data_IF_700642672443
#
_entry.id   IF_700642672443
#
_cell.length_a   1.000
_cell.length_b   1.000
_cell.length_c   1.000
_cell.angle_alpha   90.00
_cell.angle_beta   90.00
_cell.angle_gamma   90.00
#
_symmetry.space_group_name_H-M   'P 1'
#
loop_
_entity.id
_entity.type
_entity.pdbx_description
1 polymer ?
#
# COMPACT_ATOMS: atom_id res chain seq x y z
N UNK A 1 30.27 24.88 -8.41
CA UNK A 1 28.74 25.28 -8.07
C UNK A 1 28.94 25.17 -6.79
N UNK A 2 28.70 26.27 -6.19
CA UNK A 2 28.89 27.39 -4.70
C UNK A 2 28.49 25.77 -3.53
N UNK A 3 29.29 25.38 -2.99
CA UNK A 3 29.00 24.87 -1.82
C UNK A 3 28.63 25.85 -0.39
N UNK A 4 27.25 26.43 -0.30
CA UNK A 4 26.47 27.22 0.33
C UNK A 4 26.31 26.82 2.29
N UNK A 5 26.81 27.44 3.16
CA UNK A 5 26.97 27.06 4.53
C UNK A 5 25.86 26.48 5.56
N UNK A 6 25.64 25.59 5.84
CA UNK A 6 24.93 25.11 7.28
C UNK A 6 24.79 25.91 8.20
N UNK A 7 23.85 26.12 8.78
CA UNK A 7 23.52 27.03 9.89
C UNK A 7 22.61 25.73 10.79
N UNK A 8 23.36 25.51 11.87
CA UNK A 8 22.73 24.74 12.75
C UNK A 8 22.26 25.61 13.83
N UNK A 9 20.88 25.24 13.57
CA UNK A 9 20.09 25.70 14.92
C UNK A 9 20.55 25.18 16.67
N UNK A 10 21.60 25.26 17.29
CA UNK A 10 21.67 24.81 18.80
C UNK A 10 20.27 25.30 19.23
N UNK A 11 20.24 24.10 20.45
CA UNK A 11 19.42 23.83 21.29
C UNK A 11 17.79 22.78 20.73
N UNK A 12 18.11 21.65 20.12
CA UNK A 12 17.00 20.96 20.12
C UNK A 12 16.97 19.42 20.82
N UNK A 13 16.88 18.72 21.88
CA UNK A 13 17.08 17.70 22.88
C UNK A 13 16.82 17.04 21.66
N UNK A 14 17.73 16.41 21.15
CA UNK A 14 17.72 14.43 20.51
C UNK A 14 16.65 14.84 19.57
N UNK A 15 16.84 15.25 18.84
CA UNK A 15 16.03 15.10 17.14
C UNK A 15 16.93 15.27 16.10
N UNK A 16 17.30 13.89 15.99
CA UNK A 16 18.27 13.13 14.46
C UNK A 16 17.51 14.16 13.40
N UNK A 17 18.15 15.38 13.18
CA UNK A 17 17.99 15.54 11.79
C UNK A 17 18.76 15.07 10.36
N UNK A 18 18.02 13.99 9.69
CA UNK A 18 18.76 13.46 8.43
C UNK A 18 18.25 14.45 7.12
N UNK A 19 19.12 15.25 6.15
CA UNK A 19 18.92 15.87 5.30
C UNK A 19 18.85 14.77 3.78
N UNK A 20 17.81 15.17 2.89
CA UNK A 20 17.80 14.04 1.74
C UNK A 20 18.42 15.58 0.45
N UNK A 21 18.90 15.23 -0.33
CA UNK A 21 18.99 16.01 -1.40
C UNK A 21 18.08 15.53 -2.48
N UNK A 22 17.56 16.62 -3.14
CA UNK A 22 16.98 15.76 -4.41
C UNK A 22 17.13 14.55 -5.99
N UNK A 23 18.84 15.07 -5.45
CA UNK A 23 19.43 13.89 -6.53
C UNK A 23 19.27 12.38 -5.47
N UNK A 24 18.52 12.50 -4.51
CA UNK A 24 18.94 10.83 -3.36
C UNK A 24 20.15 10.96 -2.86
N UNK A 25 21.06 11.88 -3.05
CA UNK A 25 22.46 11.58 -1.75
C UNK A 25 21.90 11.84 -0.25
N UNK A 26 22.22 11.24 0.19
CA UNK A 26 21.90 10.87 1.77
C UNK A 26 22.80 11.80 2.53
N UNK A 27 23.01 12.95 3.11
CA UNK A 27 23.71 13.61 3.75
C UNK A 27 23.70 13.99 5.30
N UNK A 28 24.25 12.72 5.90
CA UNK A 28 24.34 12.97 7.40
C UNK A 28 25.36 14.06 7.74
N UNK A 29 24.45 14.67 8.33
CA UNK A 29 25.07 16.28 9.29
C UNK A 29 25.62 15.54 10.69
N UNK A 30 26.82 14.72 10.78
CA UNK A 30 27.86 14.28 11.65
C UNK A 30 27.21 13.76 13.03
N UNK A 31 28.12 12.24 12.82
CA UNK A 31 27.91 12.04 14.57
C UNK A 31 29.27 11.08 14.24
N UNK A 32 29.60 10.84 15.26
CA UNK A 32 31.06 10.49 15.78
C UNK A 32 31.34 9.27 16.20
N UNK A 33 32.02 8.80 16.19
CA UNK A 33 32.53 6.87 16.81
C UNK A 33 31.73 5.70 17.20
N UNK A 34 31.90 4.93 16.33
CA UNK A 34 31.74 3.35 16.83
C UNK A 34 31.62 2.45 15.91
N UNK A 35 32.10 1.11 15.89
CA UNK A 35 31.73 0.12 14.76
C UNK A 35 30.10 -0.74 14.78
N UNK A 36 29.46 -1.11 14.04
CA UNK A 36 28.60 -2.20 13.46
C UNK A 36 26.95 -1.55 13.67
N UNK A 37 26.31 -2.42 12.52
CA UNK A 37 24.89 -2.38 12.62
C UNK A 37 24.18 -1.49 11.11
N UNK A 38 23.60 -1.51 9.97
CA UNK A 38 23.18 -0.50 9.52
C UNK A 38 21.57 -0.66 9.52
N UNK A 39 20.50 -0.11 9.64
CA UNK A 39 19.24 -0.01 9.90
C UNK A 39 19.07 0.05 8.39
N UNK A 40 18.91 0.30 7.24
CA UNK A 40 18.28 1.13 6.41
C UNK A 40 16.50 1.26 6.53
N UNK A 41 15.97 2.43 6.40
CA UNK A 41 14.53 2.55 6.72
C UNK A 41 13.94 3.41 5.21
N UNK A 42 12.78 2.96 4.86
CA UNK A 42 11.88 3.81 3.85
C UNK A 42 10.79 4.61 3.99
N UNK A 43 11.07 5.52 3.87
CA UNK A 43 9.54 6.66 3.76
C UNK A 43 8.66 6.72 2.57
N UNK A 44 7.20 6.00 3.16
CA UNK A 44 6.06 6.35 2.35
C UNK A 44 5.64 8.14 2.28
N UNK A 45 5.78 8.72 1.36
CA UNK A 45 5.18 10.12 0.85
C UNK A 45 3.62 9.99 0.33
N UNK A 46 2.18 9.56 1.13
CA UNK A 46 1.42 9.73 0.26
C UNK A 46 1.34 10.88 -1.28
N UNK A 47 0.61 10.11 -2.39
CA UNK A 47 0.60 11.24 -3.73
C UNK A 47 -0.60 12.11 -3.44
N UNK A 48 -0.79 13.27 -3.70
CA UNK A 48 -2.05 13.94 -4.09
C UNK A 48 -2.56 13.80 -5.72
N UNK A 49 -3.10 12.60 -5.89
CA UNK A 49 -3.63 12.52 -7.11
C UNK A 49 -2.98 12.69 -8.68
N UNK A 50 -1.83 13.20 -8.87
CA UNK A 50 -0.64 13.45 -9.77
C UNK A 50 0.91 13.93 -9.62
N UNK A 51 1.81 13.56 -9.74
CA UNK A 51 3.14 13.08 -9.24
C UNK A 51 3.70 12.28 -7.91
N UNK A 52 4.32 11.59 -8.67
CA UNK A 52 5.68 10.84 -7.80
C UNK A 52 5.84 10.77 -6.46
N UNK A 53 5.58 8.82 -6.43
CA UNK A 53 6.15 8.10 -5.51
C UNK A 53 7.55 8.00 -5.33
N UNK A 54 7.81 9.36 -4.39
CA UNK A 54 9.54 9.14 -3.85
C UNK A 54 9.33 8.42 -2.75
N UNK A 55 10.28 7.72 -3.03
CA UNK A 55 10.90 6.46 -1.87
C UNK A 55 12.19 7.15 -1.43
N UNK A 56 12.58 7.16 -0.16
CA UNK A 56 13.52 7.40 0.07
C UNK A 56 14.14 6.55 1.30
N UNK A 57 15.73 5.89 0.78
CA UNK A 57 16.15 4.90 1.54
C UNK A 57 17.03 5.29 2.41
N UNK A 58 16.94 5.41 3.87
CA UNK A 58 17.50 5.59 4.82
C UNK A 58 18.48 4.48 5.59
N UNK A 59 19.93 4.50 6.45
CA UNK A 59 20.60 3.77 7.24
C UNK A 59 20.66 4.82 8.48
N UNK A 60 20.53 4.02 9.52
CA UNK A 60 20.32 4.36 11.01
C UNK A 60 21.61 3.34 11.21
N UNK A 61 22.05 4.13 12.53
CA UNK A 61 22.91 3.58 13.17
C UNK A 61 22.67 3.09 14.86
N UNK A 62 22.55 2.05 15.37
CA UNK A 62 22.45 1.79 16.11
C UNK A 62 23.55 2.39 17.26
N UNK A 63 22.90 2.43 18.75
CA UNK A 63 24.15 2.50 19.58
C UNK A 63 23.69 2.44 21.14
N UNK A 64 23.06 1.01 21.33
CA UNK A 64 23.12 0.47 22.16
C UNK A 64 24.11 -0.38 23.18
N UNK A 65 25.31 0.42 24.11
CA UNK A 65 25.72 -0.55 24.99
C UNK A 65 25.87 0.91 25.88
N UNK A 66 25.34 0.77 26.97
CA UNK A 66 25.73 1.55 28.08
C UNK A 66 25.30 0.52 29.24
N UNK A 67 26.68 0.01 29.65
CA UNK A 67 26.37 -0.52 31.84
C UNK A 67 27.87 0.10 31.76
N UNK A 68 27.37 0.80 33.15
CA UNK A 68 28.35 1.21 33.84
C UNK A 68 29.68 1.86 33.61
N UNK A 69 29.72 2.76 34.76
CA UNK A 69 31.03 2.88 36.03
C UNK A 69 31.70 4.46 35.45
N UNK A 70 32.07 5.26 36.49
CA UNK A 70 32.80 6.47 36.58
C UNK A 70 32.15 7.54 36.40
N UNK A 71 31.63 8.08 37.97
CA UNK A 71 32.22 8.44 38.99
C UNK A 71 33.32 9.39 38.83
N UNK A 72 33.14 10.64 39.67
CA UNK A 72 33.55 11.97 40.16
C UNK A 72 34.07 12.88 38.93
N UNK A 73 33.12 13.87 39.47
CA UNK A 73 33.91 15.05 39.69
C UNK A 73 32.76 16.76 39.56
N UNK A 74 32.17 17.23 40.37
CA UNK A 74 32.26 18.23 41.18
C UNK A 74 30.82 19.29 40.70
N UNK A 75 30.71 20.55 41.31
CA UNK A 75 29.13 20.86 40.89
C UNK A 75 29.71 22.21 40.74
N UNK A 76 29.66 23.26 40.12
CA UNK A 76 29.87 24.68 39.83
C UNK A 76 29.29 25.89 39.84
N UNK A 77 28.35 26.75 39.93
CA UNK A 77 27.63 28.00 39.86
C UNK A 77 26.42 28.47 38.48
N UNK A 78 25.63 28.26 39.36
CA UNK A 78 24.49 29.16 38.54
C UNK A 78 24.88 30.66 38.71
N UNK A 79 24.40 31.22 37.97
CA UNK A 79 23.96 32.63 38.06
C UNK A 79 22.77 33.12 37.35
N UNK A 80 21.42 33.35 36.92
CA UNK A 80 20.33 34.62 36.71
C UNK A 80 19.56 34.03 35.41
N UNK A 81 18.84 34.35 35.61
CA UNK A 81 17.38 34.72 34.74
C UNK A 81 17.12 36.35 34.91
N UNK A 82 16.19 36.52 34.17
CA UNK A 82 15.69 37.64 34.33
C UNK A 82 13.99 36.96 33.66
N UNK A 83 13.16 37.33 34.71
CA UNK A 83 11.74 37.04 34.99
C UNK A 83 11.04 38.10 34.04
N UNK A 84 10.15 37.50 33.60
CA UNK A 84 8.57 37.85 33.50
C UNK A 84 8.39 39.10 32.48
N UNK A 85 7.75 39.07 31.84
CA UNK A 85 6.76 39.68 31.77
C UNK A 85 5.79 39.23 31.10
N UNK A 86 4.08 39.29 32.31
CA UNK A 86 2.71 38.14 32.15
C UNK A 86 1.80 38.85 31.01
N UNK A 87 0.54 38.46 31.19
CA UNK A 87 -0.27 37.77 30.06
C UNK A 87 -1.25 38.71 29.78
N UNK A 88 -1.22 38.91 28.50
CA UNK A 88 -2.77 39.09 28.26
C UNK A 88 -3.36 38.91 26.61
N UNK A 89 -4.69 38.36 26.98
CA UNK A 89 -5.57 37.62 26.33
C UNK A 89 -5.14 38.22 24.35
N UNK A 90 -5.51 37.13 23.31
CA UNK A 90 -6.55 37.16 22.62
C UNK A 90 -6.38 36.08 22.19
N UNK A 91 -8.13 35.89 21.96
CA UNK A 91 -8.79 34.23 21.84
C UNK A 91 -9.10 34.19 20.50
N UNK A 92 -9.64 33.02 20.16
CA UNK A 92 -9.92 33.06 18.68
C UNK A 92 -11.08 33.48 18.00
N UNK A 93 -11.14 34.36 17.80
CA UNK A 93 -11.93 35.63 16.84
C UNK A 93 -11.95 36.07 15.28
N UNK A 94 -10.40 35.71 14.43
CA UNK A 94 -10.05 36.14 13.69
C UNK A 94 -9.95 35.70 12.40
N UNK A 95 -10.89 34.33 12.73
CA UNK A 95 -11.21 33.44 11.17
C UNK A 95 -12.45 33.37 10.51
N UNK A 96 -13.59 34.32 11.42
CA UNK A 96 -15.00 34.18 11.12
C UNK A 96 -15.74 35.15 10.37
N UNK A 97 -14.65 35.75 9.58
CA UNK A 97 -14.92 36.35 8.32
C UNK A 97 -14.69 35.87 7.41
N UNK A 98 -15.25 35.10 6.65
CA UNK A 98 -15.95 34.86 5.14
C UNK A 98 -17.07 34.24 4.35
N UNK A 99 -18.45 33.87 5.16
CA UNK A 99 -19.28 33.26 4.65
C UNK A 99 -19.91 33.48 5.75
N UNK A 100 -21.35 34.41 5.25
CA UNK A 100 -22.41 34.31 5.97
C UNK A 100 -23.45 33.42 5.77
N UNK A 101 -24.03 32.92 6.55
CA UNK A 101 -25.63 32.14 6.75
C UNK A 101 -25.40 30.81 6.23
N UNK A 102 -25.40 29.70 7.05
CA UNK A 102 -26.36 28.22 7.03
C UNK A 102 -26.00 27.79 8.65
N UNK A 103 -26.87 28.21 9.80
CA UNK A 103 -26.95 27.36 10.99
C UNK A 103 -27.04 25.43 10.42
N UNK A 104 -26.46 25.06 10.70
CA UNK A 104 -26.79 23.30 10.71
C UNK A 104 -26.79 23.28 12.40
N UNK A 105 -28.27 22.74 12.89
CA UNK A 105 -28.09 21.92 14.00
C UNK A 105 -27.80 20.38 14.33
N UNK A 106 -26.85 20.11 15.16
CA UNK A 106 -26.49 18.67 14.33
C UNK A 106 -26.75 18.14 16.26
N UNK A 107 -27.84 17.54 16.38
CA UNK A 107 -28.68 16.07 17.34
C UNK A 107 -27.66 15.25 17.69
N UNK A 108 -27.17 15.46 19.24
CA UNK A 108 -25.97 14.28 19.21
C UNK A 108 -27.22 13.26 20.25
N UNK A 109 -26.58 12.21 18.91
CA UNK A 109 -27.49 10.93 19.89
C UNK A 109 -25.51 9.80 20.60
N UNK A 110 -25.97 9.84 22.19
CA UNK A 110 -25.06 8.80 22.40
C UNK A 110 -25.01 7.57 22.13
N UNK A 111 -24.09 6.90 21.91
CA UNK A 111 -24.13 5.62 21.34
C UNK A 111 -22.61 4.80 22.01
N UNK A 112 -22.88 3.49 22.22
CA UNK A 112 -22.55 2.27 23.09
C UNK A 112 -21.42 1.29 22.88
N UNK A 113 -19.96 2.16 22.18
CA UNK A 113 -19.20 1.57 22.05
C UNK A 113 -19.00 0.41 21.22
N UNK A 114 -20.15 0.63 20.22
CA UNK A 114 -19.70 -0.91 19.38
C UNK A 114 -19.05 0.06 18.11
N UNK A 115 -17.67 -0.56 17.82
CA UNK A 115 -17.10 0.16 16.89
C UNK A 115 -17.55 -0.05 15.33
N UNK A 116 -18.28 1.00 15.05
CA UNK A 116 -18.30 1.37 13.48
C UNK A 116 -17.45 2.41 13.24
N UNK A 117 -16.84 1.69 11.68
CA UNK A 117 -15.76 2.92 11.44
C UNK A 117 -16.03 4.24 10.80
N UNK A 118 -17.24 4.75 10.95
CA UNK A 118 -18.09 6.22 10.85
C UNK A 118 -17.48 7.00 11.17
N UNK A 119 -17.35 6.91 12.83
CA UNK A 119 -17.03 8.43 13.63
C UNK A 119 -15.43 8.88 13.22
N UNK A 120 -14.93 8.26 13.00
CA UNK A 120 -13.34 8.67 12.57
C UNK A 120 -13.04 9.06 10.89
N UNK A 121 -13.64 8.37 10.15
CA UNK A 121 -13.85 9.36 9.01
C UNK A 121 -14.49 10.57 8.76
N UNK A 122 -16.09 10.29 9.41
CA UNK A 122 -16.53 11.93 9.39
C UNK A 122 -16.09 13.30 9.96
N UNK A 123 -15.00 12.66 10.78
CA UNK A 123 -13.93 13.55 11.67
C UNK A 123 -12.92 13.42 11.28
N UNK A 124 -12.32 12.66 9.92
CA UNK A 124 -11.27 13.06 9.22
C UNK A 124 -11.86 14.06 8.41
N UNK A 125 -12.60 13.96 7.79
CA UNK A 125 -13.74 14.73 6.71
C UNK A 125 -13.88 16.61 7.20
N UNK A 126 -14.66 16.47 8.31
CA UNK A 126 -14.34 17.46 9.35
C UNK A 126 -13.41 18.60 9.51
N UNK A 127 -12.24 17.78 9.50
CA UNK A 127 -10.81 17.89 10.32
C UNK A 127 -10.21 18.10 8.74
N UNK A 128 -10.51 17.85 7.66
CA UNK A 128 -9.78 18.33 6.39
C UNK A 128 -8.92 17.05 6.26
N UNK A 129 -8.41 16.03 7.14
CA UNK A 129 -7.28 15.64 7.03
C UNK A 129 -7.17 13.61 6.84
N UNK A 130 -7.98 13.12 5.54
CA UNK A 130 -8.16 12.63 5.59
C UNK A 130 -6.52 11.52 4.81
N UNK A 131 -6.17 12.45 4.20
CA UNK A 131 -4.55 11.83 4.10
C UNK A 131 -4.07 11.40 5.32
N UNK A 132 -3.95 11.36 6.37
CA UNK A 132 -3.45 10.88 7.05
C UNK A 132 -4.25 9.97 8.29
N UNK A 133 -5.26 9.76 7.80
CA UNK A 133 -6.28 9.09 8.34
C UNK A 133 -6.14 7.82 7.65
N UNK A 134 -5.80 7.68 6.17
CA UNK A 134 -5.65 6.84 5.94
C UNK A 134 -4.46 5.82 5.62
N UNK A 135 -3.16 7.18 5.59
CA UNK A 135 -2.16 6.64 6.43
C UNK A 135 -2.19 5.75 7.76
N UNK A 136 -2.24 6.12 8.36
CA UNK A 136 -2.50 5.53 9.68
C UNK A 136 -3.17 4.39 10.05
N UNK A 137 -4.63 4.04 8.97
CA UNK A 137 -5.15 3.00 8.91
C UNK A 137 -4.79 1.92 7.74
N UNK A 138 -3.82 2.17 7.45
CA UNK A 138 -2.98 1.93 6.36
C UNK A 138 -1.75 1.06 7.02
N UNK A 139 -1.15 1.86 7.70
CA UNK A 139 0.15 1.34 8.76
C UNK A 139 -0.67 0.24 9.14
N UNK A 140 -1.77 0.29 10.30
CA UNK A 140 -2.53 0.08 10.81
C UNK A 140 -2.82 -1.80 10.53
N UNK A 141 -2.94 -1.49 9.41
CA UNK A 141 -3.33 -3.17 8.50
C UNK A 141 -2.36 -3.67 8.26
N UNK A 142 -1.33 -3.12 7.35
CA UNK A 142 0.12 -3.68 7.19
C UNK A 142 0.87 -3.89 8.30
N UNK A 143 0.68 -3.73 9.66
CA UNK A 143 1.56 -4.43 10.45
C UNK A 143 0.93 -5.55 10.77
N UNK A 144 -0.44 -6.01 10.61
CA UNK A 144 -1.11 -6.75 11.13
C UNK A 144 0.00 -8.49 10.12
N UNK A 145 0.63 -7.98 9.09
CA UNK A 145 0.60 -8.51 7.80
C UNK A 145 2.47 -8.49 7.58
N UNK A 146 3.37 -7.50 8.37
CA UNK A 146 4.55 -7.99 8.62
C UNK A 146 5.25 -7.09 9.68
N UNK A 147 6.01 -7.53 10.16
CA UNK A 147 6.88 -7.03 11.45
C UNK A 147 7.90 -6.14 11.16
N UNK A 148 7.66 -5.44 9.82
CA UNK A 148 8.81 -4.10 9.49
C UNK A 148 8.34 -2.91 9.64
N UNK A 149 7.33 -2.66 9.72
CA UNK A 149 6.52 -1.20 10.05
C UNK A 149 6.61 -0.75 11.50
N UNK A 150 7.91 0.25 11.41
CA UNK A 150 8.02 0.87 13.03
C UNK A 150 7.42 1.57 13.40
N UNK A 151 6.61 2.77 12.56
CA UNK A 151 5.71 3.84 13.17
C UNK A 151 5.67 4.95 11.71
N UNK A 152 5.35 5.94 12.26
CA UNK A 152 5.29 6.99 11.47
C UNK A 152 6.60 8.17 12.24
N UNK A 153 6.55 8.78 11.18
CA UNK A 153 7.95 10.04 11.32
C UNK A 153 7.12 11.24 10.60
N UNK A 154 6.88 12.16 11.55
CA UNK A 154 6.95 13.84 10.75
C UNK A 154 8.01 14.31 9.82
N UNK A 155 7.57 14.48 8.76
CA UNK A 155 8.39 15.43 7.99
C UNK A 155 7.90 16.66 7.32
N UNK A 156 8.72 17.23 7.30
CA UNK A 156 9.14 18.75 6.47
C UNK A 156 9.57 18.75 5.13
N UNK A 157 9.11 19.03 4.34
CA UNK A 157 9.80 19.41 2.60
C UNK A 157 10.02 20.53 2.50
N UNK A 158 11.30 21.18 2.05
CA UNK A 158 11.43 22.57 0.95
C UNK A 158 11.93 22.26 -0.42
N UNK A 159 12.49 23.45 -0.69
CA UNK A 159 12.67 22.92 -2.37
C UNK A 159 13.90 22.55 -2.62
N UNK A 160 14.93 21.48 -1.21
CA UNK A 160 15.73 21.31 -1.83
C UNK A 160 16.16 20.41 -0.48
N UNK A 161 15.52 19.75 0.58
CA UNK A 161 15.53 18.58 1.77
C UNK A 161 14.23 18.52 1.96
N UNK A 162 14.45 17.47 2.64
CA UNK A 162 13.48 16.74 3.45
C UNK A 162 13.92 16.53 4.81
N UNK A 163 13.18 17.16 6.15
CA UNK A 163 13.79 17.10 7.31
C UNK A 163 12.94 16.15 7.80
N UNK A 164 13.78 15.53 8.59
CA UNK A 164 12.77 14.32 9.72
C UNK A 164 12.56 14.81 11.21
N UNK A 165 11.24 15.06 11.64
CA UNK A 165 10.99 15.36 12.85
C UNK A 165 10.97 14.03 13.60
N UNK A 166 9.71 14.02 14.46
CA UNK A 166 9.75 12.91 15.65
C UNK A 166 9.12 11.88 15.25
N UNK A 167 10.01 10.69 15.12
CA UNK A 167 9.65 9.06 15.29
C UNK A 167 8.35 8.94 16.51
N UNK A 168 7.05 8.38 15.85
CA UNK A 168 6.10 8.33 16.66
C UNK A 168 5.62 6.06 16.28
N UNK A 169 6.08 5.35 17.24
CA UNK A 169 6.14 4.31 17.16
C UNK A 169 4.41 3.39 16.95
N UNK A 170 3.86 4.66 17.91
CA UNK A 170 2.06 4.44 17.96
C UNK A 170 1.31 5.64 17.49
N UNK A 171 1.12 5.64 16.49
CA UNK A 171 0.46 7.25 16.05
C UNK A 171 -0.61 7.04 16.90
N UNK A 172 -1.54 8.39 17.14
CA UNK A 172 -2.71 8.62 17.56
C UNK A 172 -3.06 9.71 16.84
N UNK A 173 -4.42 9.15 16.22
CA UNK A 173 -5.01 10.31 14.94
C UNK A 173 -5.55 11.57 15.90
N UNK A 174 -5.60 11.56 17.00
CA UNK A 174 -6.63 12.66 17.89
C UNK A 174 -4.81 13.60 18.58
N UNK A 175 -3.65 12.95 18.56
CA UNK A 175 -2.53 13.81 19.34
C UNK A 175 -1.62 13.78 17.73
N UNK A 176 -1.41 13.37 16.87
CA UNK A 176 -1.07 14.24 15.88
C UNK A 176 -1.34 15.86 15.43
N UNK A 177 -0.58 16.40 15.06
CA UNK A 177 -0.27 17.64 14.93
C UNK A 177 0.18 17.46 13.73
N UNK A 178 -1.21 18.32 12.83
CA UNK A 178 -1.32 19.16 11.57
C UNK A 178 -1.03 20.18 10.70
N UNK A 179 -0.47 20.83 12.12
CA UNK A 179 -0.18 22.50 11.45
C UNK A 179 0.93 22.51 10.83
N UNK A 180 0.95 22.17 9.29
CA UNK A 180 2.13 22.54 8.75
C UNK A 180 3.40 21.04 8.21
N UNK A 181 3.37 19.98 9.70
CA UNK A 181 3.51 18.93 9.16
C UNK A 181 2.98 17.62 8.48
N UNK A 182 3.48 17.30 7.65
CA UNK A 182 3.33 15.51 6.94
C UNK A 182 3.97 14.72 7.91
N UNK A 183 3.12 13.57 7.48
CA UNK A 183 3.72 12.15 8.01
C UNK A 183 3.91 10.84 7.04
N UNK A 184 4.93 10.20 7.19
CA UNK A 184 4.97 8.99 6.25
C UNK A 184 5.12 7.88 7.39
N UNK A 185 4.83 7.09 6.74
CA UNK A 185 5.18 5.71 7.23
C UNK A 185 6.94 5.28 7.22
N UNK A 186 7.17 4.94 8.33
CA UNK A 186 8.57 4.55 8.49
C UNK A 186 9.38 3.15 8.74
N UNK A 187 9.53 1.95 7.82
CA UNK A 187 9.62 0.66 8.08
C UNK A 187 11.23 0.59 7.73
N UNK A 188 11.41 -1.29 8.65
CA UNK A 188 12.51 -1.57 7.96
C UNK A 188 12.91 -2.00 6.20
N UNK A 189 14.02 -1.25 5.61
CA UNK A 189 14.52 -1.97 4.39
C UNK A 189 14.20 -3.55 4.23
N UNK A 190 13.83 -3.71 3.31
CA UNK A 190 13.74 -5.05 2.85
C UNK A 190 14.48 -5.16 1.63
N UNK A 191 15.61 -5.81 1.68
CA UNK A 191 16.57 -5.80 0.62
C UNK A 191 16.46 -6.42 -0.96
N UNK A 192 16.75 -5.58 -1.89
CA UNK A 192 16.12 -6.48 -3.65
C UNK A 192 16.02 -7.54 -3.72
N UNK A 193 16.56 -8.80 -2.73
CA UNK A 193 16.85 -10.29 -3.52
C UNK A 193 15.76 -10.83 -2.71
N UNK A 194 15.26 -10.31 -1.59
CA UNK A 194 14.50 -10.52 -1.00
C UNK A 194 12.58 -10.58 -1.76
N UNK A 195 12.16 -9.49 -2.80
CA UNK A 195 11.12 -9.20 -2.86
C UNK A 195 10.80 -10.57 -3.97
N UNK A 196 9.30 -10.56 -4.07
CA UNK A 196 8.78 -11.67 -4.77
C UNK A 196 9.09 -11.99 -6.01
N UNK A 197 9.23 -10.69 -6.51
CA UNK A 197 9.22 -10.46 -7.90
C UNK A 197 10.73 -11.06 -8.86
N UNK A 198 11.66 -10.53 -7.27
CA UNK A 198 13.02 -11.36 -7.64
C UNK A 198 13.29 -12.67 -7.82
N UNK A 199 12.52 -13.40 -7.16
CA UNK A 199 12.34 -14.87 -6.74
C UNK A 199 11.47 -15.68 -8.16
N UNK A 200 10.27 -14.79 -8.22
CA UNK A 200 9.49 -14.73 -9.39
C UNK A 200 10.15 -14.86 -11.47
N UNK A 201 11.31 -13.98 -10.84
CA UNK A 201 12.50 -13.87 -11.98
C UNK A 201 13.77 -14.64 -12.24
N UNK A 202 13.69 -15.69 -10.79
CA UNK A 202 14.54 -16.90 -10.75
C UNK A 202 13.82 -18.57 -11.57
N UNK A 203 14.09 -18.72 -12.73
CA UNK A 203 13.95 -20.26 -12.93
C UNK A 203 14.02 -21.47 -11.83
N UNK A 204 14.42 -21.37 -10.91
CA UNK A 204 14.79 -22.17 -9.90
C UNK A 204 13.47 -22.19 -8.81
N UNK A 205 13.34 -21.02 -8.70
CA UNK A 205 11.62 -20.74 -7.84
C UNK A 205 10.64 -20.94 -8.25
N UNK A 206 10.65 -20.63 -9.81
CA UNK A 206 9.11 -20.50 -10.69
C UNK A 206 8.99 -21.96 -10.87
N UNK A 207 9.69 -23.06 -11.03
CA UNK A 207 9.59 -24.23 -11.92
C UNK A 207 9.69 -25.39 -11.02
N UNK A 208 9.72 -24.85 -9.48
CA UNK A 208 9.32 -25.55 -8.22
C UNK A 208 8.16 -25.60 -7.29
N UNK A 209 6.89 -26.26 -7.85
CA UNK A 209 5.44 -26.08 -7.63
C UNK A 209 5.36 -25.96 -5.87
N UNK A 210 6.49 -26.66 -5.32
CA UNK A 210 5.94 -26.80 -3.71
C UNK A 210 6.19 -24.85 -3.05
N UNK A 211 7.17 -24.01 -4.11
CA UNK A 211 7.13 -22.67 -3.75
C UNK A 211 6.21 -22.34 -4.04
N UNK A 212 5.50 -22.02 -5.31
CA UNK A 212 4.48 -21.56 -5.59
C UNK A 212 3.04 -22.17 -4.53
N UNK A 213 2.83 -23.19 -4.48
CA UNK A 213 2.39 -23.97 -3.75
C UNK A 213 1.85 -23.48 -2.38
N UNK A 214 2.94 -22.80 -1.50
CA UNK A 214 3.58 -22.22 -0.13
C UNK A 214 2.80 -21.31 -0.02
N UNK A 215 3.17 -20.54 -1.25
CA UNK A 215 2.91 -18.86 -1.64
C UNK A 215 1.28 -19.37 -1.18
N UNK A 216 0.33 -19.76 -2.58
CA UNK A 216 -0.98 -19.53 -1.93
C UNK A 216 -1.62 -20.34 -1.11
N UNK A 217 -0.92 -21.23 -0.04
CA UNK A 217 -1.23 -21.59 0.81
C UNK A 217 -1.13 -20.72 1.99
N UNK A 218 -0.36 -19.62 2.15
CA UNK A 218 -0.39 -18.58 2.90
C UNK A 218 -1.27 -17.47 2.37
N UNK A 219 -1.23 -17.17 1.23
CA UNK A 219 -2.77 -16.46 0.70
C UNK A 219 -4.17 -16.52 1.43
N UNK A 220 -4.19 -17.72 0.91
CA UNK A 220 -5.68 -18.55 1.18
C UNK A 220 -5.75 -18.64 3.08
N UNK A 221 -4.48 -18.35 3.55
CA UNK A 221 -4.71 -18.25 4.95
C UNK A 221 -4.92 -16.99 5.78
N UNK A 222 -3.89 -16.26 4.95
CA UNK A 222 -4.41 -14.92 5.28
C UNK A 222 -5.81 -14.56 5.08
N UNK A 223 -5.72 -14.59 3.40
CA UNK A 223 -7.57 -14.46 3.24
C UNK A 223 -8.85 -14.73 4.28
N UNK A 224 -8.61 -15.99 5.01
CA UNK A 224 -9.27 -16.63 5.62
C UNK A 224 -9.66 -15.73 6.74
N UNK A 225 -8.25 -14.58 7.98
CA UNK A 225 -8.59 -13.99 8.58
C UNK A 225 -8.83 -12.59 8.35
N UNK A 226 -9.15 -11.98 7.11
CA UNK A 226 -9.67 -10.83 6.82
C UNK A 226 -11.03 -10.30 7.43
N UNK A 227 -11.28 -9.17 7.25
CA UNK A 227 -11.93 -8.72 8.37
C UNK A 227 -13.56 -8.27 7.40
N UNK A 228 -15.13 -8.94 7.17
CA UNK A 228 -15.73 -8.97 6.44
C UNK A 228 -16.11 -7.69 5.93
N UNK A 229 -16.26 -7.26 4.81
CA UNK A 229 -16.73 -6.34 4.35
C UNK A 229 -18.27 -5.38 4.28
N UNK A 230 -18.59 -4.52 4.65
CA UNK A 230 -19.77 -4.17 4.69
C UNK A 230 -20.35 -4.31 3.35
N UNK A 231 -22.08 -4.37 3.86
CA UNK A 231 -23.07 -5.44 2.72
C UNK A 231 -23.16 -4.60 1.84
N UNK A 232 -22.91 -3.13 1.45
CA UNK A 232 -22.79 -2.70 0.15
C UNK A 232 -22.10 -2.55 -0.81
N UNK A 233 -20.61 -3.24 -0.25
CA UNK A 233 -19.24 -3.83 -1.18
C UNK A 233 -19.70 -4.86 -1.73
N UNK A 234 -19.03 -5.24 -2.99
CA UNK A 234 -18.77 -6.24 -3.78
C UNK A 234 -20.46 -6.59 -4.32
N UNK A 235 -21.36 -5.70 -4.81
CA UNK A 235 -22.81 -5.54 -5.89
C UNK A 235 -21.86 -5.43 -6.70
N UNK A 236 -22.71 -6.57 -7.97
CA UNK A 236 -22.60 -6.61 -9.30
C UNK A 236 -22.70 -5.12 -9.88
N UNK A 237 -22.98 -4.23 -9.57
CA UNK A 237 -23.45 -2.77 -9.90
C UNK A 237 -22.14 -1.97 -9.56
N UNK A 238 -21.04 -2.47 -8.62
CA UNK A 238 -19.95 -1.81 -8.28
C UNK A 238 -18.81 -2.32 -9.16
N UNK A 239 -18.89 -3.56 -9.77
CA UNK A 239 -17.84 -4.71 -10.10
C UNK A 239 -18.04 -4.14 -11.62
N UNK A 240 -19.42 -3.98 -12.20
CA UNK A 240 -19.66 -3.18 -13.48
C UNK A 240 -19.04 -1.88 -13.56
N UNK A 241 -19.17 -0.89 -12.38
CA UNK A 241 -18.89 0.74 -12.55
C UNK A 241 -16.93 0.65 -12.71
N UNK A 242 -17.25 -0.61 -11.69
CA UNK A 242 -15.42 -0.26 -11.39
C UNK A 242 -14.57 -1.40 -12.87
N UNK A 243 -15.12 -1.86 -13.32
CA UNK A 243 -15.00 -2.52 -14.67
C UNK A 243 -14.86 -1.09 -15.72
N UNK A 244 -15.94 -0.61 -16.01
CA UNK A 244 -16.04 0.74 -16.85
C UNK A 244 -14.98 1.46 -16.62
N UNK A 245 -14.80 1.68 -15.25
CA UNK A 245 -14.00 2.48 -14.54
C UNK A 245 -12.17 2.67 -15.20
N UNK A 246 -11.87 0.87 -15.20
CA UNK A 246 -10.85 0.92 -15.72
C UNK A 246 -10.26 1.10 -16.98
N UNK A 247 -11.47 0.30 -17.84
CA UNK A 247 -11.40 0.28 -19.16
C UNK A 247 -11.52 2.08 -19.85
N UNK A 248 -12.31 3.02 -19.17
CA UNK A 248 -12.13 4.16 -19.27
C UNK A 248 -10.38 4.95 -19.33
N UNK A 249 -9.97 4.35 -18.27
CA UNK A 249 -8.47 4.69 -17.45
C UNK A 249 -7.56 4.08 -18.27
N UNK A 250 -7.45 2.52 -18.98
CA UNK A 250 -6.84 2.65 -19.96
C UNK A 250 -7.37 3.01 -21.62
N UNK A 251 -8.42 3.65 -21.41
CA UNK A 251 -8.39 3.96 -22.88
C UNK A 251 -8.06 5.67 -23.05
N UNK A 252 -8.32 6.17 -21.78
CA UNK A 252 -7.38 7.83 -21.74
C UNK A 252 -5.55 7.69 -21.68
N UNK A 253 -5.49 6.35 -20.90
CA UNK A 253 -3.70 6.44 -21.06
C UNK A 253 -3.02 6.38 -22.49
N UNK A 254 -3.67 6.40 -23.58
CA UNK A 254 -3.17 6.89 -24.58
C UNK A 254 -1.74 5.98 -25.15
N UNK A 255 -1.99 4.69 -24.97
CA UNK A 255 -1.18 3.34 -24.98
C UNK A 255 -1.35 3.58 -26.64
N UNK A 256 0.44 2.91 -26.77
CA UNK A 256 0.92 2.58 -28.43
C UNK A 256 -0.44 1.70 -28.64
N UNK A 257 -0.35 1.69 -30.31
CA UNK A 257 -1.56 0.85 -30.63
C UNK A 257 -1.02 -0.61 -30.89
N UNK A 258 0.12 -0.58 -31.10
CA UNK A 258 1.05 -1.98 -31.50
C UNK A 258 1.09 -2.99 -29.70
N UNK A 259 0.97 -1.81 -29.00
CA UNK A 259 0.65 -2.16 -27.31
C UNK A 259 -0.69 -3.01 -27.09
N UNK A 260 -1.38 -2.08 -26.95
CA UNK A 260 -3.04 -1.99 -26.97
C UNK A 260 -4.15 -1.66 -28.31
N UNK A 261 -4.04 -2.93 -28.87
CA UNK A 261 -4.69 -3.19 -30.24
C UNK A 261 -6.49 -2.67 -29.42
N UNK A 262 -7.71 -1.11 -30.45
CA UNK A 262 -8.35 -0.72 -29.41
C UNK A 262 -9.32 -2.34 -30.29
N UNK A 263 -9.48 -3.01 -31.16
CA UNK A 263 -10.41 -4.36 -31.61
C UNK A 263 -10.48 -5.12 -30.31
N UNK A 264 -9.10 -5.55 -30.07
CA UNK A 264 -8.68 -6.51 -29.08
C UNK A 264 -9.50 -5.74 -27.59
N UNK A 265 -8.80 -4.61 -27.32
CA UNK A 265 -9.53 -4.12 -26.41
C UNK A 265 -11.48 -4.20 -26.34
N UNK A 266 -11.70 -4.19 -27.35
CA UNK A 266 -13.30 -4.01 -27.45
C UNK A 266 -13.82 -5.03 -27.38
N UNK A 267 -13.36 -6.46 -27.77
CA UNK A 267 -13.40 -8.04 -27.88
C UNK A 267 -13.40 -8.41 -25.78
N UNK A 268 -12.17 -7.91 -25.85
CA UNK A 268 -11.91 -8.14 -23.77
C UNK A 268 -13.07 -7.64 -23.59
N UNK A 269 -13.61 -6.02 -23.45
CA UNK A 269 -14.88 -5.67 -22.56
C UNK A 269 -15.98 -6.02 -23.16
N UNK A 270 -16.24 -6.47 -24.36
CA UNK A 270 -17.41 -6.92 -24.56
C UNK A 270 -17.63 -8.69 -23.57
N UNK A 271 -16.74 -9.46 -23.97
CA UNK A 271 -16.57 -10.64 -23.32
C UNK A 271 -16.67 -10.24 -21.61
N UNK A 272 -16.19 -9.27 -21.08
CA UNK A 272 -16.31 -9.18 -19.73
C UNK A 272 -17.54 -8.40 -19.80
N UNK A 273 -18.13 -7.54 -20.16
CA UNK A 273 -20.00 -7.33 -19.69
C UNK A 273 -20.59 -8.79 -20.09
N UNK A 274 -20.38 -9.73 -20.83
CA UNK A 274 -21.30 -11.40 -21.10
C UNK A 274 -20.81 -11.39 -19.98
N UNK A 275 -19.73 -12.20 -19.11
CA UNK A 275 -19.67 -12.70 -18.25
C UNK A 275 -20.04 -11.94 -16.86
N UNK A 276 -20.12 -10.72 -16.78
CA UNK A 276 -21.00 -9.85 -15.52
C UNK A 276 -22.10 -10.42 -15.45
N UNK A 277 -22.93 -10.55 -16.87
CA UNK A 277 -24.60 -10.71 -16.75
C UNK A 277 -24.58 -12.43 -16.82
N UNK A 278 -23.90 -12.72 -17.39
CA UNK A 278 -23.90 -14.69 -17.49
C UNK A 278 -23.92 -15.03 -15.95
N UNK A 279 -22.46 -14.58 -15.18
CA UNK A 279 -22.35 -14.66 -14.17
C UNK A 279 -23.04 -13.94 -12.80
N UNK A 280 -24.06 -13.00 -12.96
CA UNK A 280 -24.65 -11.87 -12.36
C UNK A 280 -24.42 -13.27 -10.89
N UNK A 281 -25.93 -14.18 -10.62
CA UNK A 281 -25.84 -14.77 -9.65
C UNK A 281 -24.81 -15.14 -8.57
N UNK A 282 -23.71 -15.64 -9.64
CA UNK A 282 -22.26 -16.08 -8.97
C UNK A 282 -21.82 -15.00 -8.45
N UNK A 283 -21.59 -13.98 -8.50
CA UNK A 283 -20.95 -12.46 -7.87
C UNK A 283 -21.86 -12.26 -7.04
N UNK A 284 -23.44 -12.39 -7.22
CA UNK A 284 -24.14 -12.02 -6.19
C UNK A 284 -24.65 -13.00 -4.53
N UNK A 285 -24.07 -14.30 -5.09
CA UNK A 285 -23.61 -15.79 -4.31
C UNK A 285 -22.72 -15.45 -3.51
N UNK A 286 -21.28 -14.85 -4.16
CA UNK A 286 -19.86 -14.48 -3.37
C UNK A 286 -19.90 -13.14 -2.07
N UNK A 287 -21.25 -12.14 -2.69
CA UNK A 287 -20.88 -11.37 -1.88
C UNK A 287 -22.07 -11.91 -0.59
N UNK A 288 -23.04 -12.68 -0.80
CA UNK A 288 -24.06 -13.06 0.98
C UNK A 288 -22.84 -14.13 0.84
N UNK A 289 -21.98 -14.78 0.50
CA UNK A 289 -21.28 -15.71 1.28
C UNK A 289 -19.81 -15.19 2.16
N UNK A 290 -19.70 -13.62 2.38
CA UNK A 290 -18.95 -13.34 3.20
C UNK A 290 -17.86 -13.07 2.27
N UNK A 291 -17.48 -13.50 1.04
CA UNK A 291 -16.15 -13.70 0.15
C UNK A 291 -15.80 -12.16 -0.54
N UNK A 292 -16.63 -11.07 0.23
CA UNK A 292 -16.14 -9.76 -0.12
C UNK A 292 -15.34 -9.11 1.36
N UNK A 293 -14.16 -8.75 1.29
CA UNK A 293 -13.64 -8.75 2.81
C UNK A 293 -12.33 -7.34 2.51
N UNK A 294 -11.95 -7.33 3.45
CA UNK A 294 -10.63 -6.16 3.37
C UNK A 294 -9.35 -6.61 2.65
N UNK A 295 -9.06 -6.90 1.60
CA UNK A 295 -8.41 -7.59 1.01
C UNK A 295 -7.36 -6.60 0.64
N UNK A 296 -5.92 -7.04 0.26
CA UNK A 296 -4.46 -6.24 -0.40
C UNK A 296 -5.38 -4.99 -1.50
N UNK A 297 -6.00 -5.57 -2.33
CA UNK A 297 -6.28 -4.38 -3.29
C UNK A 297 -5.15 -4.02 -4.56
N UNK A 298 -3.94 -4.36 -4.18
CA UNK A 298 -3.21 -4.19 -4.99
C UNK A 298 -1.78 -5.84 -4.07
N UNK A 299 -2.23 -6.39 -4.68
CA UNK A 299 -1.84 -7.66 -4.26
C UNK A 299 -0.74 -8.66 -5.43
N UNK A 300 0.45 -7.83 -5.97
CA UNK A 300 1.38 -7.69 -6.38
C UNK A 300 2.61 -8.12 -6.50
N UNK A 301 3.57 -8.64 -6.90
CA UNK A 301 4.99 -9.33 -6.40
C UNK A 301 5.75 -8.22 -6.17
N UNK A 302 5.58 -7.15 -6.05
CA UNK A 302 6.31 -5.98 -5.55
C UNK A 302 6.23 -5.35 -4.27
N UNK A 303 4.56 -6.42 -3.91
CA UNK A 303 4.12 -5.82 -2.66
C UNK A 303 4.29 -6.70 -1.61
N UNK A 304 4.71 -7.71 -1.95
CA UNK A 304 5.22 -9.19 -1.13
C UNK A 304 7.03 -9.26 -1.56
N UNK A 305 7.43 -9.48 -0.14
CA UNK A 305 9.11 -10.21 0.28
C UNK A 305 8.90 -11.38 1.09
N UNK A 306 10.34 -12.01 1.11
CA UNK A 306 10.42 -13.23 1.44
C UNK A 306 11.46 -13.63 2.23
N UNK A 307 11.00 -14.03 3.46
CA UNK A 307 12.10 -14.06 4.56
C UNK A 307 12.37 -15.52 4.36
N UNK A 308 13.20 -16.70 4.60
CA UNK A 308 13.84 -17.39 4.62
C UNK A 308 14.85 -17.89 5.88
N UNK A 309 14.11 -18.18 7.34
CA UNK A 309 14.22 -18.44 8.11
C UNK A 309 14.31 -19.95 8.45
N UNK A 310 15.11 -20.42 10.10
CA UNK A 310 14.95 -21.68 10.71
C UNK A 310 13.51 -22.63 10.85
N UNK A 311 12.59 -21.57 10.72
CA UNK A 311 11.25 -22.35 10.47
C UNK A 311 11.06 -22.39 8.97
N UNK A 312 11.53 -21.92 7.95
CA UNK A 312 11.30 -22.34 6.66
C UNK A 312 10.77 -20.81 5.73
N UNK A 313 10.27 -20.99 4.26
CA UNK A 313 10.42 -20.01 3.74
C UNK A 313 8.89 -19.12 4.31
N UNK A 314 8.86 -17.90 4.29
CA UNK A 314 7.82 -17.24 4.54
C UNK A 314 7.65 -16.02 3.71
N UNK A 315 6.23 -15.30 3.37
CA UNK A 315 6.09 -14.71 2.44
C UNK A 315 5.29 -13.93 3.51
N UNK A 316 5.73 -12.54 3.09
CA UNK A 316 4.54 -11.52 3.56
C UNK A 316 4.28 -10.28 3.02
N UNK A 317 3.24 -9.90 3.71
CA UNK A 317 2.30 -8.81 2.47
C UNK A 317 1.95 -7.42 2.90
N UNK A 318 2.79 -6.31 2.05
CA UNK A 318 2.94 -5.29 2.36
C UNK A 318 2.35 -4.16 1.32
N UNK A 319 2.41 -2.83 1.83
CA UNK A 319 1.79 -1.97 0.82
C UNK A 319 0.08 -2.36 0.41
N UNK A 320 -0.75 -2.77 0.99
CA UNK A 320 -1.98 -2.68 0.69
C UNK A 320 -3.12 -1.26 0.74
N UNK A 321 -3.71 -1.24 -0.20
CA UNK A 321 -4.33 0.42 -0.78
C UNK A 321 -5.16 0.26 0.74
N UNK A 322 -5.14 1.53 1.14
CA UNK A 322 -5.34 2.59 2.07
C UNK A 322 -6.32 3.58 1.99
N UNK A 323 -6.30 4.05 0.67
CA UNK A 323 -6.89 5.33 0.46
C UNK A 323 -8.28 5.46 -0.30
N UNK A 324 -9.07 3.83 -0.45
CA UNK A 324 -10.09 3.63 -1.17
C UNK A 324 -10.49 2.08 -1.25
N UNK A 325 -11.74 2.24 -0.38
CA UNK A 325 -12.80 1.69 0.16
C UNK A 325 -13.20 0.53 -1.00
N UNK A 326 -13.48 1.11 -2.44
CA UNK A 326 -13.56 0.21 -3.35
C UNK A 326 -12.52 -0.80 -3.73
N UNK A 327 -11.35 -0.26 -3.55
CA UNK A 327 -10.38 -1.14 -3.90
C UNK A 327 -9.72 -1.56 -3.03
N UNK A 328 -9.85 -2.09 -1.75
CA UNK A 328 -9.70 -3.16 -0.62
C UNK A 328 -10.58 -3.67 -0.08
N UNK A 329 -11.86 -3.39 -0.53
CA UNK A 329 -13.34 -4.12 0.52
C UNK A 329 -13.48 -4.60 -1.61
N UNK A 330 -13.07 -5.70 -1.57
CA UNK A 330 -13.15 -6.97 -3.18
C UNK A 330 -13.20 -8.20 -2.41
N UNK A 331 -13.98 -9.08 -3.72
CA UNK A 331 -13.68 -10.57 -3.70
C UNK A 331 -12.59 -10.66 -3.56
N UNK A 332 -12.32 -12.05 -2.54
CA UNK A 332 -10.91 -12.45 -2.56
C UNK A 332 -9.97 -12.98 -3.78
N UNK A 333 -11.33 -13.65 -4.61
CA UNK A 333 -10.69 -13.95 -5.87
C UNK A 333 -10.01 -12.98 -6.98
N UNK A 334 -11.00 -11.69 -6.62
CA UNK A 334 -10.27 -10.51 -7.25
C UNK A 334 -8.53 -10.12 -6.80
N UNK A 335 -8.61 -9.98 -5.44
CA UNK A 335 -7.00 -10.29 -4.55
C UNK A 335 -6.49 -10.85 -4.91
N UNK A 336 -6.64 -12.47 -4.86
CA UNK A 336 -6.10 -13.40 -5.69
C UNK A 336 -5.53 -13.50 -7.17
N UNK A 337 -6.31 -13.17 -7.95
CA UNK A 337 -5.93 -13.03 -9.32
C UNK A 337 -4.91 -11.91 -9.49
N UNK A 338 -4.83 -11.20 -9.05
CA UNK A 338 -3.71 -9.71 -9.40
C UNK A 338 -2.21 -10.81 -8.80
N UNK A 339 -2.05 -11.63 -7.83
CA UNK A 339 -0.68 -12.51 -7.68
C UNK A 339 -1.15 -13.52 -8.64
N UNK A 340 -1.78 -14.23 -9.13
CA UNK A 340 -1.82 -15.36 -10.33
C UNK A 340 -1.27 -14.27 -11.56
N UNK A 341 -1.69 -13.15 -12.00
CA UNK A 341 -1.41 -12.68 -13.31
C UNK A 341 -0.04 -12.17 -13.01
N UNK A 342 0.78 -11.64 -11.89
CA UNK A 342 2.16 -11.73 -11.51
C UNK A 342 3.34 -13.21 -11.77
N UNK A 343 2.57 -14.05 -11.16
CA UNK A 343 2.65 -15.71 -11.69
C UNK A 343 3.19 -16.03 -13.00
N UNK A 344 1.90 -15.51 -13.62
CA UNK A 344 1.85 -16.08 -15.16
C UNK A 344 2.96 -15.70 -15.29
N UNK A 345 2.94 -13.58 -15.66
CA UNK A 345 3.70 -12.74 -16.01
C UNK A 345 5.15 -13.41 -15.74
N UNK A 346 5.69 -13.85 -14.64
CA UNK A 346 6.84 -14.12 -14.54
C UNK A 346 7.35 -15.32 -14.92
N UNK A 347 6.32 -16.45 -14.96
CA UNK A 347 6.47 -17.66 -15.55
C UNK A 347 7.06 -17.47 -17.20
N UNK A 348 8.79 -18.70 -16.79
CA UNK A 348 9.27 -18.37 -18.51
C UNK A 348 8.82 -19.82 -19.14
N UNK A 349 7.82 -19.81 -19.71
CA UNK A 349 6.90 -21.22 -20.43
C UNK A 349 6.12 -20.65 -21.43
N UNK A 350 5.86 -21.56 -21.87
CA UNK A 350 4.37 -21.59 -23.27
C UNK A 350 3.18 -20.84 -22.24
N UNK A 351 2.42 -20.03 -22.63
CA UNK A 351 1.08 -20.16 -21.92
C UNK A 351 0.33 -21.21 -21.98
N UNK A 352 0.46 -22.08 -22.27
CA UNK A 352 -0.19 -23.23 -21.73
C UNK A 352 0.06 -24.19 -20.62
N UNK A 353 1.67 -24.10 -20.59
CA UNK A 353 2.38 -24.55 -19.01
C UNK A 353 2.32 -23.35 -18.16
N UNK A 354 2.07 -21.89 -18.59
CA UNK A 354 1.83 -21.35 -17.55
C UNK A 354 0.45 -21.32 -16.68
N UNK A 355 -1.03 -21.35 -17.89
CA UNK A 355 -1.96 -21.60 -17.77
C UNK A 355 -2.25 -22.95 -16.85
N UNK A 356 -1.87 -23.90 -16.72
CA UNK A 356 -1.49 -25.09 -16.91
C UNK A 356 -0.97 -25.29 -14.88
N UNK A 357 -0.03 -24.54 -15.12
CA UNK A 357 0.36 -23.96 -13.23
C UNK A 357 -0.64 -22.88 -12.50
N UNK A 358 -0.93 -22.10 -13.56
CA UNK A 358 -1.88 -21.20 -12.76
C UNK A 358 -3.48 -21.97 -11.97
N UNK A 359 -4.13 -23.01 -12.88
CA UNK A 359 -5.11 -23.86 -12.49
C UNK A 359 -4.51 -25.16 -11.37
N UNK A 360 -3.06 -25.30 -11.46
CA UNK A 360 -2.94 -25.99 -9.94
C UNK A 360 -2.82 -24.98 -8.47
N UNK A 361 -2.60 -23.89 -8.63
CA UNK A 361 -2.68 -22.72 -7.89
C UNK A 361 -3.90 -22.67 -7.14
N UNK A 362 -4.52 -22.18 -8.10
CA UNK A 362 -6.88 -22.25 -8.24
C UNK A 362 -6.97 -23.71 -7.33
N UNK A 363 -6.53 -24.87 -7.36
CA UNK A 363 -7.22 -26.04 -6.81
C UNK A 363 -6.14 -25.96 -5.53
N UNK A 364 -5.12 -25.65 -5.67
CA UNK A 364 -4.34 -25.65 -4.26
C UNK A 364 -5.63 -24.47 -3.35
N UNK A 365 -5.80 -23.32 -3.45
CA UNK A 365 -6.27 -22.05 -3.19
C UNK A 365 -7.65 -22.77 -2.94
N UNK A 366 -8.64 -23.69 -3.36
CA UNK A 366 -9.71 -24.02 -3.72
C UNK A 366 -9.49 -25.05 -2.18
N UNK A 367 -8.89 -26.10 -2.16
CA UNK A 367 -8.32 -27.18 -0.88
C UNK A 367 -8.28 -26.43 0.09
N UNK A 368 -7.51 -25.25 0.15
CA UNK A 368 -7.29 -24.62 1.48
C UNK A 368 -8.13 -23.54 2.24
N UNK A 369 -9.20 -23.18 1.09
CA UNK A 369 -9.99 -22.25 1.36
C UNK A 369 -11.55 -22.41 1.72
N UNK A 370 -11.70 -23.90 1.14
CA UNK A 370 -12.96 -24.71 0.99
C UNK A 370 -14.09 -23.93 -0.06
N UNK A 371 -13.32 -23.07 -1.08
CA UNK A 371 -13.83 -22.98 -2.57
C UNK A 371 -13.97 -24.28 -3.42
N UNK A 372 -15.37 -24.66 -4.51
CA UNK A 372 -15.67 -25.25 -5.08
C UNK A 372 -14.99 -24.94 -6.50
N UNK A 373 -14.08 -25.55 -6.96
CA UNK A 373 -13.24 -25.31 -7.89
C UNK A 373 -14.07 -24.72 -9.25
N UNK A 374 -15.30 -26.03 -9.53
CA UNK A 374 -16.28 -25.79 -11.02
C UNK A 374 -16.97 -24.22 -10.73
N UNK A 375 -17.68 -23.73 -9.47
CA UNK A 375 -18.37 -22.52 -9.41
C UNK A 375 -17.21 -21.41 -9.65
N UNK A 376 -15.53 -21.44 -9.18
CA UNK A 376 -14.99 -20.33 -8.96
C UNK A 376 -14.44 -19.98 -10.51
N UNK A 377 -14.33 -20.58 -11.18
CA UNK A 377 -13.62 -21.07 -12.29
C UNK A 377 -14.29 -19.98 -13.87
N UNK A 378 -14.84 -19.51 -13.55
CA UNK A 378 -15.53 -18.32 -14.41
C UNK A 378 -15.09 -17.08 -13.72
N UNK A 379 -15.41 -17.27 -12.12
CA UNK A 379 -15.42 -15.94 -11.48
C UNK A 379 -14.10 -14.98 -11.89
N UNK A 380 -12.61 -16.36 -11.14
CA UNK A 380 -11.76 -16.25 -11.53
C UNK A 380 -11.10 -15.87 -12.42
N UNK A 381 -11.59 -16.82 -13.45
CA UNK A 381 -11.37 -15.63 -15.23
C UNK A 381 -11.67 -14.52 -15.65
N UNK A 382 -12.64 -14.44 -14.61
CA UNK A 382 -12.79 -12.92 -15.00
C UNK A 382 -12.47 -11.72 -14.60
N UNK A 383 -11.93 -12.11 -13.03
CA UNK A 383 -10.62 -11.26 -12.59
C UNK A 383 -9.22 -11.51 -12.88
N UNK A 384 -8.65 -12.48 -13.47
CA UNK A 384 -7.73 -12.73 -14.05
C UNK A 384 -7.53 -11.95 -15.56
N UNK A 385 -8.31 -11.11 -16.42
CA UNK A 385 -8.91 -10.67 -17.39
C UNK A 385 -8.38 -9.28 -16.83
N UNK A 386 -10.07 -8.60 -15.75
CA UNK A 386 -9.70 -7.26 -14.93
C UNK A 386 -8.83 -7.06 -14.11
N UNK A 387 -7.36 -7.76 -13.50
CA UNK A 387 -6.11 -7.83 -13.28
C UNK A 387 -5.17 -7.59 -13.98
N UNK A 388 -5.06 -7.97 -14.97
CA UNK A 388 -4.40 -8.24 -15.97
C UNK A 388 -4.55 -6.61 -16.80
N UNK A 389 -5.69 -6.17 -17.22
CA UNK A 389 -6.05 -4.54 -17.89
C UNK A 389 -5.50 -3.95 -16.72
N UNK A 390 -6.01 -3.78 -15.44
CA UNK A 390 -5.13 -3.05 -14.54
C UNK A 390 -3.55 -3.08 -14.70
N UNK A 391 -3.21 -4.40 -14.82
CA UNK A 391 -1.31 -4.13 -14.91
C UNK A 391 -1.19 -3.56 -15.98
N UNK A 392 -2.01 -3.65 -16.94
CA UNK A 392 -1.62 -2.80 -18.65
C UNK A 392 -1.66 -1.37 -18.23
N UNK A 393 -2.50 -0.84 -17.85
CA UNK A 393 -2.57 0.86 -17.72
C UNK A 393 -1.54 1.14 -16.30
N UNK A 394 -2.11 0.87 -15.38
CA UNK A 394 -0.88 0.81 -14.07
C UNK A 394 0.43 0.84 -14.63
N UNK A 395 1.07 -0.43 -14.93
CA UNK A 395 2.41 -0.60 -15.43
C UNK A 395 2.97 0.63 -16.44
N UNK A 396 1.75 0.71 -17.35
CA UNK A 396 2.18 2.37 -18.55
C UNK A 396 2.43 3.69 -17.83
N UNK A 397 1.30 3.96 -16.54
CA UNK A 397 0.68 5.35 -16.27
C UNK A 397 1.36 5.77 -15.33
N UNK A 398 1.47 4.72 -14.25
CA UNK A 398 2.29 4.77 -13.16
C UNK A 398 3.64 4.02 -12.59
N UNK A 399 3.77 2.67 -13.11
CA UNK A 399 5.38 2.25 -12.77
C UNK A 399 5.89 2.32 -14.58
N UNK A 400 5.77 3.31 -14.67
CA UNK A 400 6.66 3.54 -15.82
C UNK A 400 7.66 2.70 -16.51
N UNK A 401 6.91 1.62 -16.87
CA UNK A 401 7.26 0.15 -17.11
C UNK A 401 7.74 0.08 -18.48
N UNK A 402 8.51 -0.47 -19.66
CA UNK A 402 9.05 -0.71 -20.84
C UNK A 402 7.58 -1.19 -21.50
N UNK A 403 7.34 -0.67 -22.79
CA UNK A 403 6.18 -1.36 -23.86
C UNK A 403 6.26 -2.49 -23.58
N UNK A 404 7.34 -3.82 -23.54
CA UNK A 404 6.95 -5.12 -23.75
C UNK A 404 6.44 -5.60 -22.47
N UNK A 405 6.72 -4.86 -21.70
CA UNK A 405 6.21 -5.58 -20.06
C UNK A 405 5.11 -4.96 -19.89
N UNK A 406 4.42 -4.07 -20.70
CA UNK A 406 2.72 -3.10 -20.80
C UNK A 406 2.47 -4.31 -21.74
N UNK A 407 2.86 -4.49 -22.91
CA UNK A 407 2.40 -5.75 -23.72
C UNK A 407 2.13 -6.99 -23.33
N UNK A 408 3.06 -7.32 -22.44
CA UNK A 408 2.85 -8.82 -21.74
C UNK A 408 1.67 -8.55 -20.98
N UNK A 409 1.62 -8.19 -20.02
CA UNK A 409 0.12 -7.93 -19.18
C UNK A 409 -1.17 -7.64 -20.44
N UNK A 410 -1.40 -7.25 -21.25
CA UNK A 410 -1.99 -7.22 -22.15
C UNK A 410 -2.39 -8.52 -22.86
N UNK A 411 -1.53 -8.95 -23.55
CA UNK A 411 -1.82 -10.48 -23.76
C UNK A 411 -2.03 -11.28 -23.01
N UNK A 412 -1.79 -10.93 -21.53
CA UNK A 412 -2.77 -12.31 -20.27
C UNK A 412 -4.32 -12.07 -20.22
N UNK A 413 -4.37 -10.51 -19.99
CA UNK A 413 -5.88 -10.25 -20.54
C UNK A 413 -6.56 -10.91 -21.67
N UNK A 414 -5.93 -11.19 -22.98
CA UNK A 414 -6.50 -11.52 -23.91
C UNK A 414 -6.21 -13.15 -24.00
N UNK A 415 -5.30 -13.67 -23.71
CA UNK A 415 -5.19 -15.01 -23.33
C UNK A 415 -6.79 -15.65 -22.46
N UNK A 416 -6.53 -14.93 -20.87
CA UNK A 416 -7.69 -15.30 -20.54
C UNK A 416 -9.16 -14.95 -21.04
N UNK A 417 -9.45 -13.79 -21.89
CA UNK A 417 -10.54 -13.31 -22.54
C UNK A 417 -10.77 -15.01 -23.20
N UNK A 418 -10.30 -15.37 -24.07
CA UNK A 418 -10.26 -16.91 -24.70
C UNK A 418 -10.87 -18.31 -23.68
N UNK A 419 -9.61 -18.39 -22.61
CA UNK A 419 -10.31 -19.22 -21.36
C UNK A 419 -11.63 -18.62 -20.55
N UNK A 420 -11.81 -17.28 -20.33
CA UNK A 420 -13.33 -16.68 -19.97
C UNK A 420 -14.60 -16.94 -21.46
N UNK A 421 -14.00 -17.18 -22.17
CA UNK A 421 -15.39 -17.21 -23.59
C UNK A 421 -15.95 -18.53 -23.44
N UNK A 422 -14.67 -19.75 -22.84
CA UNK A 422 -15.51 -20.62 -22.36
C UNK A 422 -16.58 -21.28 -21.89
N UNK A 423 -17.08 -20.61 -21.31
CA UNK A 423 -17.53 -20.10 -19.95
C UNK A 423 -18.89 -19.66 -20.62
N UNK A 424 -19.17 -18.48 -21.29
CA UNK A 424 -19.84 -17.80 -22.33
C UNK A 424 -20.66 -18.08 -23.23
#
# INVERSE_FOLDING_TARGET
MKCEKIEVLADTPISKVIQIDYKGELRVIKYNKGPQLYESLKIYIPSRGHHVDRTYMYTFFDNTTLLERGKDSDPGNITAAPELIGPDANTPSTLRNKFPGKEFKINLVEDDGRYTGEPLYNRAIEHGDIALYSLLDGLKFNRKNAPIYIGVVQFYETDTHILLGKHIVHPDFNKLNNDGYRYAVLMHYIPKANWLNHYLSQESFVFDMSNLSMLIHQIARHHQGLDPAPTRFGTIWQLYSKFQSNLGALRSAHLPIDIVNPSSLNQIADTMEKALRVYKSSFEERQKNGQIRRCHGDLKANNLFTQNNSSGFRVYIIDAIDFNEDFFYIDLLSDLAMLLVEIFFYYPSSNERRHHCILQLIAQYCQDSGEIMEKILPIIFYYLVEKALVRTYTSYSYDHQSPDVVHRYFDIAQWYTGKLHLYI
#
